data_IF_906727549653
#
_entry.id   IF_906727549653
#
_cell.length_a   1.000
_cell.length_b   1.000
_cell.length_c   1.000
_cell.angle_alpha   90.00
_cell.angle_beta   90.00
_cell.angle_gamma   90.00
#
_symmetry.space_group_name_H-M   'P 1'
#
loop_
_entity.id
_entity.type
_entity.pdbx_description
1 polymer ?
#
# COMPACT_ATOMS: atom_id res chain seq x y z
N UNK A 1 -2.40 -36.11 -59.94
CA UNK A 1 -1.18 -36.18 -59.62
C UNK A 1 -1.31 -35.43 -58.42
N UNK A 2 -0.80 -35.85 -57.16
CA UNK A 2 0.17 -36.03 -56.42
C UNK A 2 0.20 -34.58 -55.14
N UNK A 3 -0.33 -35.14 -54.29
CA UNK A 3 0.22 -34.79 -52.81
C UNK A 3 0.99 -33.26 -51.94
N UNK A 4 0.56 -32.45 -51.26
CA UNK A 4 1.27 -32.53 -50.01
C UNK A 4 0.56 -31.94 -48.71
N UNK A 5 0.78 -32.99 -47.95
CA UNK A 5 0.05 -32.45 -46.51
C UNK A 5 1.36 -31.72 -46.32
N UNK A 6 0.79 -31.37 -44.85
CA UNK A 6 1.54 -30.23 -44.25
C UNK A 6 0.84 -30.44 -42.74
N UNK A 7 1.17 -30.97 -41.64
CA UNK A 7 0.45 -30.41 -40.36
C UNK A 7 0.27 -29.89 -39.54
N UNK A 8 -0.52 -29.37 -39.12
CA UNK A 8 -0.16 -28.24 -37.91
C UNK A 8 -0.67 -28.79 -36.59
N UNK A 9 0.27 -28.64 -36.00
CA UNK A 9 1.21 -29.34 -34.77
C UNK A 9 -0.06 -28.28 -33.50
N UNK A 10 -0.29 -28.72 -32.78
CA UNK A 10 -0.95 -28.54 -31.81
C UNK A 10 -0.66 -27.40 -30.88
N UNK A 11 -0.62 -25.73 -30.41
CA UNK A 11 0.15 -24.98 -29.50
C UNK A 11 -1.41 -25.20 -28.63
N UNK A 12 -1.45 -25.70 -27.90
CA UNK A 12 -2.47 -25.12 -26.42
C UNK A 12 -1.35 -24.51 -25.63
N UNK A 13 -1.65 -22.97 -25.58
CA UNK A 13 -1.25 -21.94 -24.90
C UNK A 13 -2.48 -22.33 -23.44
N UNK A 14 -1.58 -23.06 -22.57
CA UNK A 14 -2.42 -22.89 -21.46
C UNK A 14 -1.88 -21.38 -20.35
N UNK A 15 -2.79 -20.30 -21.17
CA UNK A 15 -2.51 -19.29 -19.96
C UNK A 15 -2.98 -19.31 -18.42
N UNK A 16 -1.40 -19.87 -17.42
CA UNK A 16 -1.88 -20.08 -16.09
C UNK A 16 -2.25 -18.47 -15.68
N UNK A 17 -3.48 -18.01 -15.19
CA UNK A 17 -3.87 -17.11 -14.94
C UNK A 17 -3.83 -16.87 -13.39
N UNK A 18 -2.39 -17.20 -13.03
CA UNK A 18 -2.31 -17.10 -11.74
C UNK A 18 -3.43 -15.85 -11.12
N UNK A 19 -4.17 -16.37 -10.98
CA UNK A 19 -5.38 -15.68 -10.16
C UNK A 19 -5.21 -15.17 -8.54
N UNK A 20 -4.94 -13.47 -8.81
CA UNK A 20 -4.88 -13.33 -7.26
C UNK A 20 -5.75 -13.83 -6.23
N UNK A 21 -5.47 -14.97 -5.42
CA UNK A 21 -6.86 -15.83 -4.53
C UNK A 21 -6.71 -14.59 -3.51
N UNK A 22 -8.00 -13.82 -4.01
CA UNK A 22 -8.35 -13.25 -2.68
C UNK A 22 -8.74 -13.61 -1.40
N UNK A 23 -7.74 -13.56 -0.28
CA UNK A 23 -7.93 -14.05 1.08
C UNK A 23 -9.34 -14.45 1.45
N UNK A 24 -9.89 -15.50 0.90
CA UNK A 24 -11.85 -15.49 1.17
C UNK A 24 -11.29 -15.96 2.83
N UNK A 25 -11.94 -14.80 3.30
CA UNK A 25 -12.50 -15.14 5.02
C UNK A 25 -13.74 -15.95 5.45
N UNK A 26 -13.62 -16.51 6.18
CA UNK A 26 -14.83 -16.98 6.58
C UNK A 26 -15.47 -16.83 8.26
N UNK A 27 -16.51 -16.40 8.54
CA UNK A 27 -17.28 -16.28 9.78
C UNK A 27 -18.25 -17.14 9.94
N UNK A 28 -17.76 -17.92 11.51
CA UNK A 28 -18.86 -18.65 12.09
C UNK A 28 -19.29 -18.27 13.55
N UNK A 29 -20.34 -19.02 13.90
CA UNK A 29 -21.05 -18.97 15.70
C UNK A 29 -21.00 -19.97 15.98
N UNK A 30 -20.07 -20.25 16.80
CA UNK A 30 -20.42 -21.89 17.81
C UNK A 30 -21.34 -22.27 18.95
N UNK A 31 -21.85 -23.05 19.07
CA UNK A 31 -23.07 -23.09 19.99
C UNK A 31 -23.10 -22.36 21.45
N UNK A 32 -22.13 -21.64 21.73
CA UNK A 32 -21.52 -20.53 23.15
C UNK A 32 -22.28 -19.01 22.55
N UNK A 33 -22.26 -19.08 20.68
CA UNK A 33 -23.00 -17.86 20.46
C UNK A 33 -21.43 -16.88 20.07
N UNK A 34 -20.32 -17.87 20.39
CA UNK A 34 -18.77 -16.74 19.39
C UNK A 34 -18.52 -16.55 18.46
N UNK A 35 -18.14 -15.88 18.29
CA UNK A 35 -17.74 -15.71 16.68
C UNK A 35 -16.56 -15.90 16.57
N UNK A 36 -15.80 -17.14 15.20
CA UNK A 36 -15.00 -17.05 15.06
C UNK A 36 -14.71 -16.48 13.50
N UNK A 37 -13.01 -16.37 13.09
CA UNK A 37 -12.59 -15.94 11.58
C UNK A 37 -11.98 -16.66 11.37
N UNK A 38 -11.68 -17.49 9.78
CA UNK A 38 -11.14 -18.45 9.49
C UNK A 38 -10.63 -18.01 8.32
N UNK A 39 -9.09 -18.12 7.44
CA UNK A 39 -8.66 -17.66 6.32
C UNK A 39 -9.09 -19.48 5.55
N UNK A 40 -9.35 -19.99 6.09
CA UNK A 40 -9.38 -21.15 4.89
C UNK A 40 -11.00 -22.11 5.52
N UNK A 41 -11.54 -22.30 4.34
CA UNK A 41 -12.98 -23.13 4.82
C UNK A 41 -12.54 -24.63 5.36
N UNK A 42 -11.60 -25.06 5.36
CA UNK A 42 -11.04 -26.22 6.35
C UNK A 42 -10.99 -26.27 7.48
N UNK A 43 -10.50 -25.06 7.79
CA UNK A 43 -10.10 -24.75 9.06
C UNK A 43 -11.72 -24.36 10.18
N UNK A 44 -12.67 -24.54 9.44
CA UNK A 44 -14.16 -24.56 10.04
C UNK A 44 -14.24 -26.20 10.28
N UNK A 45 -14.66 -25.99 11.66
CA UNK A 45 -15.47 -27.16 12.21
C UNK A 45 -16.77 -27.83 11.01
N UNK A 46 -16.47 -29.06 11.21
CA UNK A 46 -17.78 -29.83 10.14
C UNK A 46 -19.21 -29.48 9.93
N UNK A 47 -19.29 -29.24 11.56
CA UNK A 47 -20.74 -28.67 12.10
C UNK A 47 -20.93 -27.11 11.97
N UNK A 48 -20.51 -26.24 11.86
CA UNK A 48 -20.61 -24.96 11.29
C UNK A 48 -20.08 -24.46 9.82
N UNK A 49 -19.85 -25.41 9.04
CA UNK A 49 -19.56 -25.05 7.85
C UNK A 49 -20.69 -24.76 6.71
N UNK A 50 -21.44 -25.47 7.55
CA UNK A 50 -23.08 -25.27 6.28
C UNK A 50 -23.52 -24.09 7.03
N UNK A 51 -23.22 -23.14 8.08
CA UNK A 51 -23.72 -22.15 9.20
C UNK A 51 -22.44 -20.69 8.76
N UNK A 52 -21.43 -21.11 8.16
CA UNK A 52 -20.41 -20.27 7.73
C UNK A 52 -20.94 -19.43 6.66
N UNK A 53 -20.52 -18.10 6.75
CA UNK A 53 -20.82 -16.60 5.70
C UNK A 53 -19.36 -16.79 5.25
N UNK A 54 -19.39 -16.53 4.24
CA UNK A 54 -18.04 -16.47 3.42
C UNK A 54 -18.15 -14.87 3.60
N UNK A 55 -17.16 -14.24 4.56
CA UNK A 55 -16.92 -13.12 4.22
C UNK A 55 -15.57 -12.73 2.98
N UNK A 56 -16.26 -12.30 1.87
CA UNK A 56 -16.02 -11.57 1.03
C UNK A 56 -15.39 -10.17 1.50
N UNK A 57 -14.46 -10.13 1.72
CA UNK A 57 -14.01 -8.77 2.67
C UNK A 57 -13.63 -8.60 1.54
N UNK A 58 -14.27 -7.83 0.18
CA UNK A 58 -13.15 -6.57 -0.34
C UNK A 58 -12.35 -5.88 0.60
N UNK A 59 -11.38 -5.50 1.31
CA UNK A 59 -10.89 -4.89 1.54
C UNK A 59 -11.11 -3.48 0.78
N UNK A 60 -11.64 -2.83 1.79
CA UNK A 60 -11.68 -1.12 0.79
C UNK A 60 -10.92 -1.30 -1.01
N UNK A 61 -11.73 -0.74 -1.52
CA UNK A 61 -10.93 -0.77 -3.16
C UNK A 61 -9.61 -0.41 -2.55
N UNK A 62 -8.28 -0.15 -3.73
CA UNK A 62 -7.08 0.41 -3.52
C UNK A 62 -7.01 1.66 -3.14
N UNK A 63 -8.10 2.59 -3.15
CA UNK A 63 -8.45 4.09 -2.84
C UNK A 63 -9.61 4.53 -2.05
N UNK A 64 -10.54 3.30 -1.62
CA UNK A 64 -11.98 3.39 -0.92
C UNK A 64 -11.37 3.98 0.28
N UNK A 65 -11.60 5.27 0.41
CA UNK A 65 -11.50 6.06 1.60
C UNK A 65 -11.03 5.99 3.30
N UNK A 66 -9.23 6.08 3.48
CA UNK A 66 -8.84 5.78 4.71
C UNK A 66 -9.45 6.92 5.73
N UNK A 67 -10.97 7.34 5.50
CA UNK A 67 -11.42 8.58 6.69
C UNK A 67 -11.61 8.33 7.81
N UNK A 68 -12.31 7.13 8.06
CA UNK A 68 -12.39 6.49 8.92
C UNK A 68 -11.48 5.60 9.82
N UNK A 69 -9.95 5.55 9.63
CA UNK A 69 -9.07 5.41 10.21
C UNK A 69 -8.90 6.15 11.54
N UNK A 70 -8.87 5.41 12.64
CA UNK A 70 -8.57 6.30 13.80
C UNK A 70 -7.42 6.75 14.01
N UNK A 71 -7.02 8.10 14.85
CA UNK A 71 -6.23 8.83 14.42
C UNK A 71 -5.57 8.61 16.29
N UNK A 72 -4.13 8.47 16.51
CA UNK A 72 -3.83 8.15 17.52
C UNK A 72 -3.65 9.36 18.29
N UNK A 73 -4.44 10.05 19.58
CA UNK A 73 -4.04 11.20 19.92
C UNK A 73 -2.83 12.11 20.54
N UNK A 74 -1.94 10.86 20.57
CA UNK A 74 -0.60 11.05 20.42
C UNK A 74 0.18 11.13 19.17
N UNK A 75 -0.13 10.68 18.62
CA UNK A 75 0.22 10.77 17.44
C UNK A 75 1.34 9.85 16.45
N UNK A 76 1.24 8.56 17.60
CA UNK A 76 2.04 7.47 17.16
C UNK A 76 1.52 6.43 16.21
N UNK A 77 1.66 5.60 15.33
CA UNK A 77 1.19 4.57 14.69
C UNK A 77 1.83 3.01 15.01
N UNK A 78 1.68 1.93 14.66
CA UNK A 78 2.35 0.47 14.52
C UNK A 78 1.84 0.10 13.41
N UNK A 79 2.21 -0.50 12.42
CA UNK A 79 1.91 -0.80 10.65
C UNK A 79 2.73 -2.26 10.22
N UNK A 80 2.22 -2.48 9.70
CA UNK A 80 2.79 -4.10 9.36
C UNK A 80 3.81 -3.00 7.60
N UNK A 81 4.68 -3.85 7.44
CA UNK A 81 5.49 -3.85 6.68
C UNK A 81 6.13 -4.64 5.81
N UNK A 82 6.30 -4.85 4.55
CA UNK A 82 6.90 -6.16 3.69
C UNK A 82 8.33 -5.22 3.39
N UNK A 83 9.70 -6.07 3.02
CA UNK A 83 10.77 -5.51 2.57
C UNK A 83 10.80 -6.07 0.94
N UNK A 84 11.17 -5.39 -0.09
CA UNK A 84 11.10 -5.47 -1.35
C UNK A 84 12.37 -5.00 -1.99
N UNK A 85 13.02 -5.92 -2.08
CA UNK A 85 14.58 -5.81 -2.42
C UNK A 85 15.06 -4.73 -1.64
N UNK A 86 15.12 -5.03 -0.37
CA UNK A 86 15.86 -4.65 0.35
C UNK A 86 15.14 -3.24 1.21
N UNK A 87 14.09 -2.66 0.72
CA UNK A 87 13.40 -1.11 0.92
C UNK A 87 12.39 -1.97 1.94
N UNK A 88 11.58 -1.41 3.00
CA UNK A 88 10.91 -1.49 3.62
C UNK A 88 9.65 -0.47 2.92
N UNK A 89 8.55 -1.20 2.84
CA UNK A 89 7.27 -0.43 2.20
C UNK A 89 5.88 -1.00 3.14
N UNK A 90 5.63 0.20 3.18
CA UNK A 90 4.29 0.57 4.24
C UNK A 90 3.19 0.77 3.47
N UNK A 91 1.62 0.50 3.80
CA UNK A 91 0.81 1.08 3.43
C UNK A 91 0.35 2.38 4.54
N UNK A 92 0.13 3.77 3.36
CA UNK A 92 -0.43 4.66 4.08
C UNK A 92 -1.61 5.47 3.15
N UNK A 93 -2.41 6.30 3.74
CA UNK A 93 -2.98 7.55 3.05
C UNK A 93 -2.59 8.68 2.84
N UNK A 94 -3.23 9.41 1.78
CA UNK A 94 -2.91 10.52 1.51
C UNK A 94 -4.31 11.50 1.02
N UNK A 95 -4.63 12.36 2.02
CA UNK A 95 -5.66 13.19 1.38
C UNK A 95 -7.21 12.17 1.60
N UNK A 96 -6.99 11.42 2.86
CA UNK A 96 -7.91 10.73 3.44
C UNK A 96 -8.10 9.40 2.30
N UNK A 97 -7.02 9.18 1.18
CA UNK A 97 -7.57 8.14 0.46
C UNK A 97 -6.12 6.98 0.49
N UNK A 98 -6.60 5.84 -0.18
CA UNK A 98 -5.75 4.74 0.42
C UNK A 98 -6.46 3.66 0.00
N UNK A 99 -5.12 2.70 0.13
CA UNK A 99 -3.94 2.40 0.86
C UNK A 99 -3.30 2.56 -0.27
N UNK A 100 -2.08 3.56 0.10
CA UNK A 100 -1.07 3.71 -1.18
C UNK A 100 0.47 2.99 -0.59
N UNK A 101 1.19 2.47 -1.58
CA UNK A 101 2.11 1.84 -0.95
C UNK A 101 3.39 3.08 -0.95
N UNK A 102 4.19 3.00 0.14
CA UNK A 102 4.85 4.21 0.32
C UNK A 102 6.30 3.50 1.32
N UNK A 103 7.47 3.74 0.34
CA UNK A 103 8.56 3.24 0.75
C UNK A 103 9.06 4.35 1.94
N UNK A 104 9.88 3.82 3.06
CA UNK A 104 10.32 4.16 3.84
C UNK A 104 11.70 4.71 3.59
N UNK A 105 12.49 5.79 3.38
CA UNK A 105 14.20 6.03 2.81
C UNK A 105 14.34 7.23 4.20
N UNK A 106 14.96 6.25 4.64
CA UNK A 106 15.93 6.85 6.07
C UNK A 106 17.20 7.63 5.30
N UNK A 107 17.29 7.06 4.12
CA UNK A 107 18.52 8.44 3.32
C UNK A 107 18.22 9.07 2.81
N UNK A 108 16.84 9.61 2.24
CA UNK A 108 16.55 10.57 1.41
C UNK A 108 16.23 11.85 2.65
N UNK A 109 17.35 12.64 2.77
CA UNK A 109 17.42 14.12 3.67
C UNK A 109 16.21 14.98 3.01
N UNK A 110 15.51 14.78 1.94
CA UNK A 110 14.76 15.67 1.77
C UNK A 110 13.28 15.71 1.69
N UNK A 111 12.57 16.12 1.23
CA UNK A 111 11.20 16.62 1.51
C UNK A 111 10.24 14.90 0.59
N UNK A 112 9.24 14.60 1.25
CA UNK A 112 8.57 13.01 0.60
C UNK A 112 8.01 13.34 -0.72
N UNK A 113 8.42 12.57 -1.69
CA UNK A 113 8.08 12.05 -2.71
C UNK A 113 6.58 11.55 -3.10
N UNK A 114 5.93 11.93 -3.98
CA UNK A 114 4.66 11.26 -4.51
C UNK A 114 4.81 11.34 -5.85
N UNK A 115 3.92 9.67 -6.36
CA UNK A 115 4.05 10.25 -7.80
C UNK A 115 2.93 10.92 -8.62
N UNK A 116 3.31 11.59 -9.49
CA UNK A 116 2.40 12.24 -10.39
C UNK A 116 1.02 11.66 -10.82
N UNK A 117 1.12 10.81 -10.93
CA UNK A 117 -0.11 9.69 -10.87
C UNK A 117 -1.11 9.68 -9.85
N UNK A 118 -0.48 9.34 -8.70
CA UNK A 118 -1.29 9.34 -7.13
C UNK A 118 -1.77 10.71 -6.99
N UNK A 119 -0.77 12.02 -7.19
CA UNK A 119 -1.85 13.32 -6.92
C UNK A 119 -2.88 13.71 -7.92
N UNK A 120 -2.58 13.44 -9.36
CA UNK A 120 -3.57 13.61 -10.15
C UNK A 120 -4.70 12.48 -9.97
N UNK A 121 -4.58 11.38 -9.11
CA UNK A 121 -5.63 11.19 -9.03
C UNK A 121 -6.58 11.37 -7.70
N UNK A 122 -5.83 11.80 -6.70
CA UNK A 122 -6.15 12.98 -6.21
C UNK A 122 -6.89 13.53 -6.28
N UNK A 123 -6.86 14.40 -7.11
CA UNK A 123 -7.24 15.49 -7.75
C UNK A 123 -6.59 16.82 -7.89
N UNK A 124 -5.11 16.67 -7.38
CA UNK A 124 -4.52 17.87 -7.23
C UNK A 124 -3.91 17.98 -8.97
N UNK A 125 -4.13 19.31 -9.19
CA UNK A 125 -3.81 20.08 -10.30
C UNK A 125 -2.06 20.17 -10.29
N UNK A 126 -1.40 19.78 -10.78
CA UNK A 126 -0.32 19.87 -11.02
C UNK A 126 0.61 20.69 -12.39
N UNK A 127 -0.29 21.50 -12.94
CA UNK A 127 0.07 22.07 -14.00
C UNK A 127 0.46 23.65 -14.11
N UNK A 128 -0.31 24.14 -13.28
CA UNK A 128 0.92 25.30 -12.45
C UNK A 128 1.98 25.28 -11.03
N UNK A 129 2.18 23.88 -10.63
CA UNK A 129 2.45 23.79 -9.65
C UNK A 129 4.22 23.94 -9.95
N UNK A 130 5.17 24.99 -9.15
CA UNK A 130 6.16 25.50 -9.23
C UNK A 130 7.12 24.31 -9.39
N UNK A 131 8.38 24.33 -10.10
CA UNK A 131 9.36 23.18 -10.61
C UNK A 131 10.84 23.57 -9.37
N UNK A 132 11.30 22.54 -9.01
CA UNK A 132 12.46 23.19 -8.28
C UNK A 132 13.50 21.86 -8.77
N UNK A 133 14.84 22.46 -8.57
CA UNK A 133 15.54 21.35 -8.90
C UNK A 133 15.78 20.99 -7.16
N UNK A 134 15.71 19.15 -7.54
CA UNK A 134 16.23 18.41 -6.62
C UNK A 134 17.74 17.49 -6.65
N UNK A 135 18.18 17.16 -5.99
CA UNK A 135 19.73 15.93 -6.04
C UNK A 135 19.48 15.14 -5.73
N UNK A 136 20.19 14.37 -6.08
CA UNK A 136 20.32 12.51 -5.46
C UNK A 136 21.34 12.01 -5.93
N UNK A 137 21.82 10.52 -5.78
CA UNK A 137 22.48 10.09 -5.49
C UNK A 137 22.75 9.76 -7.63
N UNK A 138 22.02 10.22 -8.74
CA UNK A 138 22.16 10.11 -9.35
C UNK A 138 22.39 11.39 -10.30
N UNK A 139 22.53 12.60 -9.66
CA UNK A 139 22.48 14.05 -10.12
C UNK A 139 21.55 14.81 -9.68
N UNK A 140 21.90 15.84 -10.47
CA UNK A 140 20.33 17.04 -10.09
C UNK A 140 19.05 16.67 -11.22
N UNK A 141 18.08 16.77 -10.58
CA UNK A 141 17.32 16.53 -11.70
C UNK A 141 15.85 17.68 -11.41
N UNK A 142 14.53 18.12 -11.68
CA UNK A 142 13.70 18.39 -11.64
C UNK A 142 12.20 18.09 -11.17
N UNK A 143 11.91 18.15 -10.13
CA UNK A 143 10.98 17.67 -9.36
C UNK A 143 9.90 19.30 -9.45
N UNK A 144 8.28 18.88 -9.20
CA UNK A 144 7.01 19.61 -9.23
C UNK A 144 7.08 19.73 -7.56
N UNK A 145 6.44 20.83 -6.80
CA UNK A 145 5.87 20.94 -5.32
C UNK A 145 4.73 20.94 -5.44
N UNK A 146 4.29 20.55 -4.33
CA UNK A 146 2.61 20.63 -4.00
C UNK A 146 2.93 20.45 -2.79
N UNK A 147 1.11 20.90 -2.36
CA UNK A 147 0.76 20.49 -0.69
C UNK A 147 -0.36 19.34 -1.25
N UNK A 148 0.07 18.50 -0.26
CA UNK A 148 -1.04 17.41 0.82
C UNK A 148 -1.86 17.98 1.60
N UNK A 149 -3.20 17.45 2.00
CA UNK A 149 -3.78 17.83 3.24
C UNK A 149 -3.38 16.83 4.38
N UNK A 150 -3.12 15.77 4.22
CA UNK A 150 -2.82 14.92 4.97
C UNK A 150 -2.14 13.73 4.42
N UNK A 151 -1.11 13.12 4.99
CA UNK A 151 -0.14 12.04 4.87
C UNK A 151 -0.64 10.87 6.41
N UNK A 152 -0.98 9.55 6.26
CA UNK A 152 -1.57 9.20 7.28
C UNK A 152 -0.90 7.33 7.22
N UNK A 153 0.12 7.43 8.27
CA UNK A 153 0.30 6.09 8.19
C UNK A 153 -0.31 5.35 9.52
N UNK A 154 -1.02 4.47 9.81
CA UNK A 154 -1.91 3.70 10.81
C UNK A 154 -2.48 4.85 11.30
N UNK A 155 -1.97 5.30 12.98
CA UNK A 155 -3.04 6.01 13.16
C UNK A 155 -2.32 7.41 13.51
N UNK A 156 -0.83 7.35 12.99
CA UNK A 156 0.01 8.58 12.76
C UNK A 156 -0.67 9.44 11.48
N UNK A 157 -1.43 10.59 12.08
CA UNK A 157 -1.72 11.61 11.26
C UNK A 157 -1.13 12.81 11.04
N UNK A 158 -0.66 13.34 9.55
CA UNK A 158 0.16 14.56 9.78
C UNK A 158 -0.11 15.38 8.48
N UNK A 159 0.20 16.82 8.36
CA UNK A 159 -0.14 17.75 7.33
C UNK A 159 -0.98 18.44 7.62
N UNK A 160 -1.51 19.86 7.50
CA UNK A 160 -1.06 20.02 5.16
C UNK A 160 0.47 20.13 5.39
N UNK A 161 0.98 19.29 4.71
CA UNK A 161 2.69 19.52 4.43
C UNK A 161 3.03 19.24 2.76
N UNK A 162 4.09 20.05 2.25
CA UNK A 162 4.73 20.39 1.30
C UNK A 162 5.67 18.45 0.57
N UNK A 163 4.83 18.24 -0.46
CA UNK A 163 5.68 16.93 -0.95
C UNK A 163 5.85 17.42 -2.71
N UNK A 164 7.20 16.41 -2.76
CA UNK A 164 7.49 16.59 -4.24
C UNK A 164 6.89 15.75 -5.28
N UNK A 165 6.32 16.13 -6.30
CA UNK A 165 5.47 15.44 -6.99
C UNK A 165 6.49 15.09 -7.89
N UNK A 166 6.86 13.50 -7.98
CA UNK A 166 8.29 12.61 -8.03
C UNK A 166 8.43 11.40 -7.93
N UNK A 167 8.14 10.54 -9.10
CA UNK A 167 8.45 9.26 -8.99
C UNK A 167 10.07 8.55 -8.66
N UNK A 168 10.64 9.09 -7.91
CA UNK A 168 11.85 8.90 -7.27
C UNK A 168 11.86 7.22 -7.94
N UNK A 169 10.66 5.88 -7.43
CA UNK A 169 11.02 4.66 -7.78
C UNK A 169 9.55 4.48 -8.38
N UNK A 170 9.54 4.05 -9.34
CA UNK A 170 8.32 3.84 -10.48
C UNK A 170 7.36 2.84 -10.00
N UNK A 171 7.83 1.52 -8.83
CA UNK A 171 7.15 0.79 -8.29
C UNK A 171 6.26 0.93 -7.33
N UNK A 172 6.56 2.47 -6.59
CA UNK A 172 5.81 2.11 -5.25
C UNK A 172 5.01 3.97 -5.62
N UNK A 173 4.03 4.10 -4.89
CA UNK A 173 3.11 5.10 -4.90
C UNK A 173 3.71 6.53 -4.09
N UNK A 174 4.93 6.04 -3.66
CA UNK A 174 5.67 7.45 -2.62
C UNK A 174 6.43 6.85 -1.58
N UNK A 175 7.69 7.89 -1.37
CA UNK A 175 8.53 7.81 -0.91
C UNK A 175 8.70 8.97 0.89
N UNK A 176 8.29 8.21 1.84
CA UNK A 176 8.63 8.61 3.29
C UNK A 176 10.25 9.41 3.21
N UNK A 177 10.06 10.70 3.68
CA UNK A 177 11.39 11.20 3.49
C UNK A 177 11.82 11.91 5.41
N UNK A 178 12.79 12.71 5.04
CA UNK A 178 13.28 13.28 6.64
C UNK A 178 11.80 14.06 7.17
N UNK A 179 11.17 14.79 6.52
CA UNK A 179 10.25 15.61 6.41
C UNK A 179 9.05 14.98 7.50
N UNK A 180 8.99 13.60 7.15
CA UNK A 180 8.31 12.71 7.92
C UNK A 180 8.74 11.73 8.88
N UNK A 181 9.66 11.05 8.79
CA UNK A 181 10.24 9.94 9.90
C UNK A 181 11.73 10.79 10.84
N UNK A 182 11.55 11.94 10.22
CA UNK A 182 12.04 13.02 11.87
C UNK A 182 11.05 13.35 12.68
N UNK A 183 10.02 13.14 12.47
CA UNK A 183 8.79 13.40 13.74
C UNK A 183 8.65 11.89 14.68
N UNK A 184 9.49 10.79 14.37
CA UNK A 184 8.95 9.87 15.21
C UNK A 184 10.99 9.28 15.13
N UNK A 185 10.39 8.32 17.09
CA UNK A 185 11.21 7.32 17.15
C UNK A 185 11.07 6.08 16.33
N UNK A 186 11.19 5.56 15.16
CA UNK A 186 11.13 4.23 14.65
C UNK A 186 11.37 3.13 14.92
N UNK A 187 10.76 2.40 15.38
CA UNK A 187 11.64 0.71 15.95
C UNK A 187 10.70 0.13 14.93
N UNK A 188 11.68 -1.06 14.32
CA UNK A 188 11.90 -1.97 13.25
C UNK A 188 11.71 -3.69 13.94
N UNK A 189 10.79 -4.03 13.60
CA UNK A 189 10.37 -5.45 14.30
C UNK A 189 10.68 -5.99 13.33
N UNK A 190 11.77 -6.98 12.43
CA UNK A 190 11.74 -7.74 11.40
C UNK A 190 11.17 -9.18 11.60
N UNK A 191 11.10 -10.02 12.35
CA UNK A 191 10.64 -11.03 13.06
C UNK A 191 8.97 -10.74 12.45
N UNK A 192 8.35 -9.52 12.74
CA UNK A 192 6.70 -9.24 13.06
C UNK A 192 6.20 -8.68 12.06
N UNK A 193 7.67 -8.09 11.14
CA UNK A 193 7.07 -6.97 10.24
C UNK A 193 6.55 -5.76 10.76
N UNK A 194 6.87 -5.37 11.51
CA UNK A 194 6.01 -4.12 12.35
C UNK A 194 6.95 -2.89 12.13
N UNK A 195 6.65 -1.97 11.57
CA UNK A 195 7.03 -0.49 11.99
C UNK A 195 6.27 0.15 13.46
N UNK A 196 6.93 0.66 14.66
CA UNK A 196 6.43 1.26 15.23
C UNK A 196 6.84 3.02 15.02
N UNK A 197 5.88 3.90 14.47
CA UNK A 197 6.61 5.15 14.73
C UNK A 197 5.66 5.86 16.56
N UNK A 198 6.77 6.34 16.72
CA UNK A 198 6.86 6.62 18.20
C UNK A 198 7.03 8.49 17.88
N UNK A 199 5.87 8.98 17.95
CA UNK A 199 6.49 10.71 18.25
C UNK A 199 7.40 11.02 18.95
N UNK A 200 8.28 12.20 18.84
CA UNK A 200 9.27 12.57 19.08
C UNK A 200 8.60 14.02 20.31
#
# INVERSE_FOLDING_TARGET
MIRRTLGLVAAISILLAAGQAAAQMYRWVDENGDVHITTRAEDIPERYRNRATSIIQPGPKPHESCASLPTDPRGGARVAFSLERQHMVINGCINDRGPFRLMVDTGWAGTSAISPDVLERLGIDLKKAPVIAIAGVGGVTSAKVTMVRSIQIGDARMGPMEVLAYGLFPKWDGVLGADVLNRFVLEIDNRRGVLTLTPR
#
